data_IF_650365983768
#
_entry.id   IF_650365983768
#
_cell.length_a   1.000
_cell.length_b   1.000
_cell.length_c   1.000
_cell.angle_alpha   90.00
_cell.angle_beta   90.00
_cell.angle_gamma   90.00
#
_symmetry.space_group_name_H-M   'P 1'
#
loop_
_entity.id
_entity.type
_entity.pdbx_description
1 polymer ?
#
# COMPACT_ATOMS: atom_id res chain seq x y z
N UNK A 1 14.39 -2.98 21.34
CA UNK A 1 13.27 -1.86 20.21
C UNK A 1 11.75 -2.73 20.28
N UNK A 2 10.93 -1.95 20.19
CA UNK A 2 9.60 -2.56 19.79
C UNK A 2 9.38 -3.21 18.80
N UNK A 3 10.57 -2.99 17.56
CA UNK A 3 10.13 -3.97 15.91
C UNK A 3 11.39 -4.47 15.83
N UNK A 4 11.54 -5.79 16.14
CA UNK A 4 12.60 -6.50 15.47
C UNK A 4 12.95 -6.46 13.96
N UNK A 5 11.42 -6.51 13.14
CA UNK A 5 12.40 -6.74 12.12
C UNK A 5 10.96 -5.67 11.23
N UNK A 6 11.25 -5.19 10.20
CA UNK A 6 10.48 -4.47 9.09
C UNK A 6 10.39 -5.07 7.67
N UNK A 7 8.78 -5.27 7.28
CA UNK A 7 8.69 -5.99 5.84
C UNK A 7 8.07 -4.87 5.18
N UNK A 8 8.44 -4.19 4.21
CA UNK A 8 7.40 -3.61 3.21
C UNK A 8 7.78 -4.07 1.44
N UNK A 9 6.28 -3.83 1.15
CA UNK A 9 5.75 -4.89 0.22
C UNK A 9 5.40 -3.08 -0.52
N UNK A 10 6.11 -3.16 -1.96
CA UNK A 10 6.14 -1.90 -2.86
C UNK A 10 6.11 -0.80 -2.00
N UNK A 11 6.91 -0.42 -0.69
CA UNK A 11 6.55 0.78 -0.06
C UNK A 11 7.95 2.03 -0.37
N UNK A 12 7.52 2.60 -1.29
CA UNK A 12 8.69 3.07 -2.24
C UNK A 12 8.82 5.20 -1.61
N UNK A 13 7.48 5.56 -0.71
CA UNK A 13 7.31 6.54 -0.94
C UNK A 13 6.36 7.50 -2.04
N UNK A 14 6.07 8.33 -1.47
CA UNK A 14 5.75 9.35 -2.50
C UNK A 14 6.22 10.54 -2.98
N UNK A 15 6.54 10.79 -4.23
CA UNK A 15 7.03 12.38 -3.74
C UNK A 15 6.90 13.40 -3.62
N UNK A 16 7.77 14.56 -3.03
CA UNK A 16 7.03 15.66 -2.71
C UNK A 16 5.98 16.80 -2.45
N UNK A 17 5.08 16.96 -1.62
CA UNK A 17 4.67 17.69 -2.15
C UNK A 17 5.33 19.45 -1.91
N UNK A 18 4.52 20.07 -3.22
CA UNK A 18 4.94 21.07 -2.78
C UNK A 18 3.94 22.07 -2.13
N UNK A 19 4.46 23.02 -1.44
CA UNK A 19 4.01 23.92 -0.30
C UNK A 19 2.74 24.54 -0.72
N UNK A 20 2.43 25.14 -1.76
CA UNK A 20 1.52 26.43 -2.43
C UNK A 20 -0.05 25.58 -1.98
N UNK A 21 0.74 23.83 -2.04
CA UNK A 21 -0.54 22.66 -2.16
C UNK A 21 -1.27 22.52 -0.61
N UNK A 22 -0.78 23.01 -0.04
CA UNK A 22 -1.23 23.28 1.78
C UNK A 22 -2.69 24.15 1.79
N UNK A 23 -3.06 24.70 1.68
CA UNK A 23 -4.04 25.91 1.86
C UNK A 23 -5.21 24.97 1.03
N UNK A 24 -4.91 24.49 0.10
CA UNK A 24 -5.93 24.04 -0.36
C UNK A 24 -6.49 22.37 -0.33
N UNK A 25 -5.34 21.61 0.39
CA UNK A 25 -4.84 20.62 0.88
C UNK A 25 -6.20 20.79 2.24
N UNK A 26 -6.17 21.33 3.07
CA UNK A 26 -6.80 21.70 4.24
C UNK A 26 -8.05 22.47 4.13
N UNK A 27 -8.41 23.19 3.23
CA UNK A 27 -9.64 23.58 2.66
C UNK A 27 -10.64 22.11 2.27
N UNK A 28 -10.28 21.60 1.46
CA UNK A 28 -10.45 20.01 1.05
C UNK A 28 -10.65 18.85 2.09
N UNK A 29 -10.07 18.98 3.33
CA UNK A 29 -9.85 18.02 4.55
C UNK A 29 -11.01 18.96 5.32
N UNK A 30 -11.36 19.73 5.32
CA UNK A 30 -12.15 20.62 6.02
C UNK A 30 -13.69 20.05 5.93
N UNK A 31 -14.37 20.32 4.17
CA UNK A 31 -14.93 20.43 3.74
C UNK A 31 -15.44 18.57 4.04
N UNK A 32 -14.37 17.68 3.41
CA UNK A 32 -14.46 16.16 3.89
C UNK A 32 -15.03 15.94 4.98
N UNK A 33 -14.38 16.61 6.44
CA UNK A 33 -14.35 16.16 7.31
C UNK A 33 -16.36 16.14 7.88
N UNK A 34 -17.48 17.92 7.27
CA UNK A 34 -18.59 17.67 7.04
C UNK A 34 -19.62 17.14 6.37
N UNK A 35 -18.75 16.08 5.32
CA UNK A 35 -19.62 15.07 4.85
C UNK A 35 -19.68 13.60 5.46
N UNK A 36 -20.80 12.91 5.25
CA UNK A 36 -20.56 11.59 5.10
C UNK A 36 -19.97 10.54 4.14
N UNK A 37 -18.86 10.10 4.63
CA UNK A 37 -17.99 9.32 3.44
C UNK A 37 -18.80 7.64 3.57
N UNK A 38 -18.68 6.85 2.75
CA UNK A 38 -19.17 5.52 2.38
C UNK A 38 -18.43 4.90 1.22
N UNK A 39 -18.26 3.22 2.06
CA UNK A 39 -18.01 2.96 0.68
C UNK A 39 -19.30 2.66 -0.87
N UNK A 40 -18.61 1.81 -1.76
CA UNK A 40 -19.51 1.42 -2.88
C UNK A 40 -20.02 0.64 -2.48
N UNK A 41 -21.21 -0.22 -2.70
CA UNK A 41 -22.29 -1.13 -2.39
C UNK A 41 -22.19 -2.23 -3.86
N UNK A 42 -22.51 -3.41 -3.42
CA UNK A 42 -22.21 -3.87 -4.41
C UNK A 42 -23.16 -5.31 -4.16
N UNK A 43 -24.26 -5.45 -5.32
CA UNK A 43 -25.03 -6.40 -5.06
C UNK A 43 -25.12 -7.67 -4.16
N UNK A 44 -23.46 -8.48 -4.87
CA UNK A 44 -22.82 -9.17 -4.26
C UNK A 44 -21.95 -9.90 -3.78
N UNK A 45 -20.77 -10.86 -3.76
CA UNK A 45 -19.49 -11.12 -3.26
C UNK A 45 -18.90 -11.06 -5.31
N UNK A 46 -19.83 -11.18 -5.99
CA UNK A 46 -19.04 -12.00 -7.80
C UNK A 46 -19.30 -10.63 -8.24
N UNK A 47 -19.95 -9.58 -7.59
CA UNK A 47 -20.03 -7.73 -8.18
C UNK A 47 -18.66 -7.29 -7.71
N UNK A 48 -18.21 -7.86 -6.20
CA UNK A 48 -17.13 -6.80 -5.49
C UNK A 48 -15.67 -7.97 -6.36
N UNK A 49 -15.95 -9.44 -6.77
CA UNK A 49 -14.75 -9.74 -6.90
C UNK A 49 -14.77 -9.22 -8.98
N UNK A 50 -15.39 -9.12 -9.27
CA UNK A 50 -15.10 -8.36 -10.86
C UNK A 50 -15.10 -7.32 -10.00
N UNK A 51 -15.05 -6.64 -9.37
CA UNK A 51 -14.50 -4.75 -9.33
C UNK A 51 -13.20 -4.88 -8.60
N UNK A 52 -12.76 -5.80 -7.81
CA UNK A 52 -11.20 -6.27 -7.45
C UNK A 52 -10.49 -6.67 -8.80
N UNK A 53 -11.03 -7.63 -9.61
CA UNK A 53 -9.97 -8.02 -10.92
C UNK A 53 -10.02 -6.61 -12.24
N UNK A 54 -11.20 -5.36 -12.47
CA UNK A 54 -10.84 -4.37 -13.31
C UNK A 54 -9.99 -3.43 -12.74
N UNK A 55 -10.01 -3.14 -10.94
CA UNK A 55 -8.65 -2.92 -10.32
C UNK A 55 -7.26 -3.24 -10.90
N UNK A 56 -7.14 -4.28 -10.53
CA UNK A 56 -6.12 -5.73 -11.04
C UNK A 56 -6.31 -6.53 -11.57
N UNK A 57 -6.05 -6.43 -13.10
CA UNK A 57 -6.15 -7.04 -14.04
C UNK A 57 -5.29 -8.29 -14.79
N UNK A 58 -3.97 -8.64 -13.13
CA UNK A 58 -3.35 -9.94 -12.88
C UNK A 58 -3.86 -10.91 -12.24
N UNK A 59 -5.24 -10.42 -11.44
CA UNK A 59 -6.06 -10.99 -10.39
C UNK A 59 -6.48 -12.24 -10.99
N UNK A 60 -5.78 -13.49 -10.38
CA UNK A 60 -7.13 -14.80 -10.88
C UNK A 60 -8.36 -14.77 -10.18
N UNK A 61 -9.34 -15.07 -11.30
CA UNK A 61 -10.39 -15.58 -10.74
C UNK A 61 -10.88 -15.99 -9.53
N UNK A 62 -9.77 -17.07 -8.60
CA UNK A 62 -10.31 -17.93 -7.47
C UNK A 62 -9.85 -17.23 -6.44
N UNK A 63 -8.46 -16.37 -6.84
CA UNK A 63 -8.32 -15.02 -5.73
C UNK A 63 -9.04 -13.84 -6.16
N UNK A 64 -9.52 -13.71 -6.61
CA UNK A 64 -10.70 -12.26 -6.42
C UNK A 64 -11.50 -12.83 -5.41
N UNK A 65 -12.42 -14.13 -6.20
CA UNK A 65 -13.67 -14.45 -5.44
C UNK A 65 -13.29 -15.04 -3.80
N UNK A 66 -11.26 -15.03 -3.27
CA UNK A 66 -11.17 -15.24 -1.73
C UNK A 66 -11.03 -13.80 -1.24
N UNK A 67 -10.38 -12.92 -2.36
CA UNK A 67 -10.55 -11.52 -1.51
C UNK A 67 -11.97 -10.94 -1.42
N UNK A 68 -12.79 -11.03 -2.78
CA UNK A 68 -14.31 -10.88 -1.91
C UNK A 68 -14.87 -11.78 -0.50
N UNK A 69 -14.56 -12.54 -0.56
CA UNK A 69 -15.21 -13.23 0.33
C UNK A 69 -14.65 -12.28 1.92
N UNK A 70 -13.36 -12.03 1.83
CA UNK A 70 -12.84 -11.71 2.96
C UNK A 70 -12.64 -10.37 3.65
N UNK A 71 -12.23 -9.33 2.46
CA UNK A 71 -12.92 -7.89 2.69
C UNK A 71 -14.18 -7.39 2.05
N UNK A 72 -14.83 -8.62 1.98
CA UNK A 72 -16.69 -8.00 1.44
C UNK A 72 -17.48 -8.27 3.01
N UNK A 73 -18.10 -7.22 3.96
CA UNK A 73 -19.28 -7.27 4.39
C UNK A 73 -20.25 -6.67 4.07
N UNK A 74 -21.59 -7.74 4.53
CA UNK A 74 -23.17 -6.72 4.37
C UNK A 74 -23.11 -5.75 4.95
N UNK A 75 -24.22 -5.01 3.94
CA UNK A 75 -24.46 -3.23 4.92
C UNK A 75 -25.71 -3.02 5.44
N UNK A 76 -25.83 -4.30 5.83
CA UNK A 76 -27.75 -4.53 6.72
C UNK A 76 -28.59 -4.66 5.75
N UNK A 77 -28.40 -3.96 4.37
CA UNK A 77 -29.80 -4.22 3.31
C UNK A 77 -29.61 -5.32 2.32
N UNK A 78 -28.16 -6.18 2.43
CA UNK A 78 -28.21 -6.98 2.23
C UNK A 78 -27.57 -7.45 1.21
N UNK A 79 -27.10 -6.15 0.82
CA UNK A 79 -25.67 -5.94 -0.30
C UNK A 79 -24.38 -5.49 0.66
N UNK A 80 -23.48 -6.47 -0.26
CA UNK A 80 -21.65 -6.21 0.58
C UNK A 80 -21.21 -4.77 0.26
N UNK A 81 -20.15 -4.40 1.02
CA UNK A 81 -19.27 -3.39 1.24
C UNK A 81 -18.53 -3.56 1.27
N UNK A 82 -17.16 -3.12 1.01
CA UNK A 82 -15.49 -3.25 1.63
C UNK A 82 -15.52 -3.05 3.23
N UNK A 83 -15.23 -4.20 3.86
CA UNK A 83 -15.39 -4.06 5.21
C UNK A 83 -13.82 -2.90 5.71
N UNK A 84 -13.94 -1.60 6.38
CA UNK A 84 -12.96 -0.96 6.79
C UNK A 84 -14.00 0.31 7.58
N UNK A 85 -12.70 0.97 7.79
CA UNK A 85 -13.75 2.41 7.91
C UNK A 85 -13.29 3.86 6.73
N UNK A 86 -14.58 4.25 6.20
CA UNK A 86 -14.90 5.22 5.24
C UNK A 86 -13.86 6.03 5.18
N UNK A 87 -13.94 6.33 5.82
CA UNK A 87 -12.73 7.68 7.21
C UNK A 87 -11.38 7.70 5.85
N UNK A 88 -10.98 6.40 6.00
CA UNK A 88 -10.07 6.13 4.76
C UNK A 88 -9.77 7.19 3.50
N UNK A 89 -10.60 7.22 2.95
CA UNK A 89 -11.45 7.62 1.61
C UNK A 89 -11.06 9.25 1.68
N UNK A 90 -11.37 9.86 3.23
CA UNK A 90 -10.60 11.50 2.99
C UNK A 90 -9.38 11.70 2.91
N UNK A 91 -9.06 12.95 2.61
CA UNK A 91 -7.64 13.47 2.11
C UNK A 91 -6.62 13.60 3.34
N UNK A 92 -5.30 13.32 3.77
CA UNK A 92 -5.12 13.68 4.82
C UNK A 92 -4.77 15.55 5.35
N UNK A 93 -4.85 15.83 5.96
CA UNK A 93 -4.67 17.19 6.01
C UNK A 93 -3.18 17.68 6.07
N UNK A 94 -2.22 16.75 6.09
CA UNK A 94 -1.13 17.10 6.09
C UNK A 94 -0.47 16.57 5.04
N UNK A 95 0.38 17.78 4.35
CA UNK A 95 0.90 17.21 2.68
C UNK A 95 2.10 15.95 3.57
N UNK A 96 2.05 15.12 2.23
CA UNK A 96 3.61 14.29 2.27
C UNK A 96 4.55 15.19 2.17
N UNK A 97 5.79 15.09 3.43
CA UNK A 97 6.78 16.30 3.14
C UNK A 97 7.90 14.80 2.71
N UNK A 98 9.01 14.38 1.58
CA UNK A 98 9.71 12.94 1.50
C UNK A 98 10.55 13.64 2.64
N UNK A 99 11.27 14.83 2.66
CA UNK A 99 12.28 14.96 3.68
C UNK A 99 12.07 14.78 5.00
N UNK A 100 10.84 14.54 5.81
CA UNK A 100 10.49 14.09 6.68
C UNK A 100 10.44 12.54 6.80
N UNK A 101 9.93 11.95 5.88
CA UNK A 101 10.01 10.84 5.60
C UNK A 101 11.33 10.27 5.92
N UNK A 102 12.10 10.35 4.77
CA UNK A 102 13.89 10.17 5.19
C UNK A 102 13.85 10.52 6.48
N UNK A 103 14.21 11.63 6.98
CA UNK A 103 14.43 11.46 8.40
C UNK A 103 14.02 10.26 9.24
N UNK A 104 13.08 10.15 8.98
CA UNK A 104 12.14 8.71 9.88
C UNK A 104 13.27 7.57 9.54
N UNK A 105 13.13 7.63 8.45
CA UNK A 105 13.73 5.97 7.70
C UNK A 105 15.32 5.99 8.21
N UNK A 106 16.02 7.18 8.36
CA UNK A 106 17.37 7.07 8.97
C UNK A 106 17.02 6.72 10.05
N UNK A 107 16.19 6.84 11.12
CA UNK A 107 16.37 6.12 12.21
C UNK A 107 15.61 4.97 12.58
N UNK A 108 15.43 4.27 11.43
CA UNK A 108 15.04 2.41 11.04
C UNK A 108 16.58 1.86 11.76
N UNK A 109 16.27 1.22 12.68
CA UNK A 109 17.69 0.37 12.93
C UNK A 109 17.05 -1.12 12.47
N UNK A 110 15.70 -1.20 12.67
CA UNK A 110 15.35 -2.64 12.64
C UNK A 110 16.19 -3.28 11.28
N UNK A 111 16.50 -4.45 11.02
CA UNK A 111 16.40 -5.18 9.37
C UNK A 111 15.57 -4.59 8.59
N UNK A 112 15.52 -4.04 7.57
CA UNK A 112 14.37 -3.98 6.86
C UNK A 112 14.46 -4.53 5.07
N UNK A 113 13.21 -5.59 5.29
CA UNK A 113 13.32 -5.98 3.60
C UNK A 113 11.74 -5.08 2.96
N UNK A 114 12.89 -4.80 1.77
CA UNK A 114 11.10 -4.17 1.01
C UNK A 114 11.44 -5.62 -0.27
N UNK A 115 9.94 -5.51 -0.66
CA UNK A 115 9.68 -6.22 -1.74
C UNK A 115 8.95 -5.90 -2.87
N UNK A 116 9.48 -5.74 -3.86
CA UNK A 116 9.20 -4.81 -4.82
C UNK A 116 8.43 -5.78 -6.27
N UNK A 117 7.39 -5.41 -7.01
CA UNK A 117 7.39 -5.71 -8.32
C UNK A 117 8.85 -5.54 -9.35
N UNK A 118 8.88 -6.99 -10.46
CA UNK A 118 10.00 -6.19 -11.14
C UNK A 118 9.41 -5.18 -11.88
N UNK A 119 8.31 -4.96 -12.27
CA UNK A 119 7.68 -3.61 -13.05
C UNK A 119 7.06 -2.32 -11.92
N UNK A 120 8.11 -1.19 -11.64
CA UNK A 120 7.51 -0.42 -10.95
C UNK A 120 6.48 0.89 -11.74
N UNK A 121 5.18 -0.05 -11.92
CA UNK A 121 3.91 0.77 -12.44
C UNK A 121 3.67 1.89 -11.82
N UNK A 122 3.23 1.56 -10.59
CA UNK A 122 2.50 2.41 -9.58
C UNK A 122 3.61 3.67 -8.99
N UNK A 123 4.70 3.27 -9.05
CA UNK A 123 6.40 4.39 -8.33
C UNK A 123 6.07 5.51 -9.49
N UNK A 124 6.74 4.81 -10.84
CA UNK A 124 6.28 6.01 -11.61
C UNK A 124 5.25 6.89 -11.77
N UNK A 125 4.06 5.83 -11.82
CA UNK A 125 2.49 6.59 -12.40
C UNK A 125 2.10 8.00 -11.46
N UNK A 126 3.07 7.46 -9.67
CA UNK A 126 2.93 8.40 -8.91
C UNK A 126 4.21 9.63 -8.84
N UNK A 127 4.99 9.49 -9.95
CA UNK A 127 6.26 10.25 -9.77
C UNK A 127 7.36 10.45 -8.92
N UNK A 128 7.42 9.40 -8.01
CA UNK A 128 8.65 9.47 -7.66
C UNK A 128 9.91 8.67 -8.59
N UNK A 129 10.65 9.40 -8.48
CA UNK A 129 12.29 9.50 -9.46
C UNK A 129 12.78 8.32 -8.67
N UNK A 130 13.76 7.48 -10.04
CA UNK A 130 14.76 6.88 -9.20
C UNK A 130 15.84 7.09 -8.24
N UNK A 131 16.10 8.55 -8.43
CA UNK A 131 17.16 9.45 -7.37
C UNK A 131 16.42 9.33 -5.91
N UNK A 132 15.06 9.73 -6.00
CA UNK A 132 14.48 9.36 -5.14
C UNK A 132 14.55 7.99 -4.45
N UNK A 133 13.67 7.06 -4.97
CA UNK A 133 13.68 5.95 -4.74
C UNK A 133 15.29 5.09 -4.06
N UNK A 134 15.75 5.61 -4.96
CA UNK A 134 17.89 5.50 -4.22
C UNK A 134 17.96 6.10 -2.98
N UNK A 135 17.40 7.66 -3.04
CA UNK A 135 17.76 8.14 -1.87
C UNK A 135 16.79 7.03 -0.11
N UNK A 136 15.78 6.51 -0.93
CA UNK A 136 15.41 6.13 -0.13
C UNK A 136 15.61 4.78 0.73
N UNK A 137 15.54 3.75 -0.29
CA UNK A 137 16.76 2.48 0.14
C UNK A 137 18.20 2.67 0.93
N UNK A 138 18.65 3.96 0.63
CA UNK A 138 19.97 4.25 1.11
C UNK A 138 19.82 5.09 2.15
N UNK A 139 18.27 5.07 3.24
CA UNK A 139 17.97 5.61 4.06
C UNK A 139 17.58 4.74 5.05
N UNK A 140 17.59 3.70 5.00
CA UNK A 140 18.02 2.43 5.74
C UNK A 140 19.44 1.75 6.27
N UNK A 141 19.37 1.66 7.45
CA UNK A 141 20.61 1.17 8.38
C UNK A 141 21.38 -0.54 7.79
N UNK A 142 20.40 -1.29 7.67
CA UNK A 142 20.33 -2.10 7.44
C UNK A 142 19.51 -2.53 6.15
N UNK A 143 19.27 -2.85 5.10
CA UNK A 143 18.87 -2.95 3.68
C UNK A 143 18.72 -4.36 3.30
N UNK A 144 17.62 -4.60 2.92
CA UNK A 144 17.53 -5.57 1.96
C UNK A 144 16.06 -5.88 0.72
N UNK A 145 16.39 -5.66 -0.27
CA UNK A 145 15.77 -5.89 -1.52
C UNK A 145 15.46 -6.65 -2.24
N UNK A 146 14.03 -7.39 -2.54
CA UNK A 146 13.85 -8.25 -3.31
C UNK A 146 13.04 -8.43 -4.60
N UNK A 147 12.97 -8.20 -5.49
CA UNK A 147 12.21 -8.13 -6.43
C UNK A 147 11.41 -9.87 -6.75
N UNK A 148 10.00 -9.61 -7.41
CA UNK A 148 8.61 -10.64 -7.78
C UNK A 148 8.15 -9.97 -8.78
N UNK A 149 8.22 -11.17 -9.68
CA UNK A 149 8.24 -11.33 -11.44
C UNK A 149 7.00 -11.63 -11.09
N UNK A 150 6.47 -11.27 -12.24
CA UNK A 150 4.51 -11.33 -12.69
C UNK A 150 3.59 -10.85 -11.77
N UNK A 151 4.07 -9.55 -10.93
CA UNK A 151 3.47 -8.79 -10.37
C UNK A 151 3.82 -7.06 -10.05
N UNK A 152 2.14 -6.69 -9.80
CA UNK A 152 2.08 -5.50 -9.52
C UNK A 152 1.93 -4.88 -8.35
N UNK A 153 1.67 -3.81 -8.01
CA UNK A 153 1.58 -2.93 -6.46
C UNK A 153 1.33 -3.85 -5.33
N UNK A 154 -0.12 -4.84 -5.68
CA UNK A 154 -0.48 -5.39 -4.70
C UNK A 154 0.21 -6.95 -5.15
N UNK A 155 1.39 -7.19 -4.98
CA UNK A 155 1.86 -8.34 -5.57
C UNK A 155 1.88 -9.81 -3.93
N UNK A 156 1.35 -9.24 -3.08
CA UNK A 156 0.55 -10.47 -2.34
C UNK A 156 -0.52 -10.84 -2.59
N UNK A 157 -1.07 -10.20 -3.72
CA UNK A 157 -2.67 -10.77 -4.16
C UNK A 157 -2.14 -11.42 -5.60
N UNK A 158 -0.79 -11.00 -6.48
CA UNK A 158 -0.80 -11.92 -7.24
C UNK A 158 0.07 -13.02 -7.34
N UNK A 159 1.29 -12.70 -6.35
CA UNK A 159 1.98 -14.08 -6.08
C UNK A 159 2.43 -14.18 -4.49
N UNK A 160 1.26 -14.74 -4.03
CA UNK A 160 0.92 -14.75 -2.23
C UNK A 160 1.88 -16.01 -1.86
N UNK A 161 2.54 -17.04 -2.47
CA UNK A 161 3.15 -17.87 -2.07
C UNK A 161 4.73 -17.47 -2.39
N UNK A 162 4.44 -17.03 -3.09
CA UNK A 162 6.05 -16.01 -3.22
C UNK A 162 6.80 -15.09 -2.61
N UNK A 163 5.59 -14.32 -2.20
CA UNK A 163 5.81 -13.54 -1.37
C UNK A 163 6.03 -14.30 0.56
N UNK A 164 5.43 -15.07 0.68
CA UNK A 164 5.26 -15.39 1.80
C UNK A 164 6.24 -16.14 2.18
N UNK A 165 7.23 -17.09 0.81
CA UNK A 165 8.56 -17.63 1.49
C UNK A 165 9.36 -16.45 1.28
N UNK A 166 9.30 -15.44 0.90
CA UNK A 166 10.57 -14.93 0.95
C UNK A 166 10.58 -13.74 2.43
N UNK A 167 9.33 -13.20 2.58
CA UNK A 167 8.96 -12.79 4.28
C UNK A 167 9.16 -14.25 5.09
N UNK A 168 9.27 -15.05 4.91
CA UNK A 168 9.52 -16.24 5.91
C UNK A 168 10.91 -16.75 5.97
N UNK A 169 11.68 -16.42 5.37
CA UNK A 169 13.08 -16.50 4.82
C UNK A 169 14.01 -15.64 5.43
N UNK A 170 13.24 -14.33 5.40
CA UNK A 170 13.74 -13.02 6.35
C UNK A 170 13.24 -13.28 7.66
N UNK A 171 12.66 -13.78 8.46
CA UNK A 171 12.03 -13.91 9.57
C UNK A 171 12.68 -14.51 10.34
N UNK A 172 13.07 -15.56 9.43
CA UNK A 172 13.87 -16.81 10.10
C UNK A 172 15.20 -16.85 9.95
N UNK A 173 16.07 -15.79 8.89
CA UNK A 173 17.31 -15.45 8.98
C UNK A 173 17.71 -15.35 10.94
N UNK A 174 18.94 -16.00 10.95
CA UNK A 174 19.63 -15.44 11.85
C UNK A 174 20.12 -14.47 12.03
N UNK A 175 19.97 -13.33 13.02
CA UNK A 175 20.80 -12.01 12.80
C UNK A 175 22.37 -12.81 12.82
N UNK A 176 23.15 -11.80 11.66
CA UNK A 176 24.16 -11.66 11.37
C UNK A 176 25.00 -10.61 11.96
#
# INVERSE_FOLDING_TARGET
ARVARLIALDAFGLADSSAELAPGRLEKWLNELSTPVSFRTYPDRAALAARLKADNPRLADAKAAFLAEHLGEPDGQGRIRLAGDPAHRRVNAVLYRRAEAVAAWRRVSAPTLWIEPAEPELRRKLGVSDEAHAEARASFQDFREVQVADSGHNLHHDQPGRVARIVEAFLLSKES
#
